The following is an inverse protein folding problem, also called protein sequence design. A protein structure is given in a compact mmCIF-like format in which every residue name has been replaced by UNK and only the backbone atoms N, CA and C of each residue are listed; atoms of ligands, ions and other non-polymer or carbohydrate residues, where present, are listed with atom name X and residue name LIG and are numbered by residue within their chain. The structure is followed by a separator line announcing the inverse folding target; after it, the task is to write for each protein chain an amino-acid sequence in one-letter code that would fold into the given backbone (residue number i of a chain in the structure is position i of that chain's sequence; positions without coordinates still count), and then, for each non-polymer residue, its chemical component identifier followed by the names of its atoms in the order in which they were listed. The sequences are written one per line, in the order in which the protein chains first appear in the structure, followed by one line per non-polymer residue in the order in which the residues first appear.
data_IF_253406598493
#
_entry.id   IF_253406598493
#
_cell.length_a   1.000
_cell.length_b   1.000
_cell.length_c   1.000
_cell.angle_alpha   90.00
_cell.angle_beta   90.00
_cell.angle_gamma   90.00
#
_symmetry.space_group_name_H-M   'P 1'
#
loop_
_entity.id
_entity.type
_entity.pdbx_description
1 polymer ?
#
# COMPACT_ATOMS: atom_id res chain seq x y z
N UNK A 1 3.50 35.76 0.43
CA UNK A 1 3.29 35.36 -0.80
C UNK A 1 2.16 34.12 -0.32
N UNK A 2 0.37 34.45 -0.47
CA UNK A 2 -0.35 33.46 -0.23
C UNK A 2 0.26 32.24 -1.12
N UNK A 3 0.02 31.12 -0.20
CA UNK A 3 0.17 29.65 -0.19
C UNK A 3 -0.70 29.30 -0.81
N UNK A 4 -0.52 29.05 -1.86
CA UNK A 4 -1.24 28.74 -3.48
C UNK A 4 -2.31 27.30 -2.71
N UNK A 5 -3.36 27.15 -2.34
CA UNK A 5 -4.11 25.77 -2.33
C UNK A 5 -3.48 24.86 -3.38
N UNK A 6 -3.14 23.67 -2.43
CA UNK A 6 -2.67 22.63 -3.41
C UNK A 6 -4.12 22.22 -4.52
N UNK A 7 -3.65 22.04 -5.54
CA UNK A 7 -4.75 21.26 -6.74
C UNK A 7 -5.62 20.51 -6.00
N UNK A 8 -5.10 19.45 -5.49
CA UNK A 8 -5.36 17.80 -5.11
C UNK A 8 -5.81 17.87 -3.55
N UNK A 9 -7.37 17.35 -3.83
CA UNK A 9 -7.63 17.15 -2.44
C UNK A 9 -7.74 15.38 -1.90
N UNK A 10 -7.17 14.68 -1.21
CA UNK A 10 -7.71 13.59 -1.13
C UNK A 10 -8.92 13.13 0.02
N UNK A 11 -9.66 12.72 -0.12
CA UNK A 11 -10.79 12.19 0.62
C UNK A 11 -10.74 10.51 1.28
N UNK A 12 -10.60 10.08 2.48
CA UNK A 12 -10.55 8.70 2.52
C UNK A 12 -10.73 8.28 4.10
N UNK A 13 -10.64 6.92 4.46
CA UNK A 13 -10.69 6.56 5.61
C UNK A 13 -9.43 6.88 6.35
N UNK A 14 -9.37 6.55 7.79
CA UNK A 14 -8.12 6.83 8.25
C UNK A 14 -7.62 5.41 7.58
N UNK A 15 -5.87 6.32 7.36
CA UNK A 15 -4.80 5.02 6.32
C UNK A 15 -4.58 3.54 6.90
N UNK A 16 -4.56 4.03 8.51
CA UNK A 16 -3.92 2.78 9.45
C UNK A 16 -4.99 1.25 9.06
N UNK A 17 -6.38 1.64 8.72
CA UNK A 17 -7.15 0.71 8.32
C UNK A 17 -7.56 0.34 6.60
N UNK A 18 -7.76 1.69 5.92
CA UNK A 18 -7.63 1.43 4.87
C UNK A 18 -6.63 1.30 3.89
N UNK A 19 -6.12 0.34 3.68
CA UNK A 19 -5.41 -0.29 2.58
C UNK A 19 -5.37 0.63 0.93
N UNK A 20 -6.73 1.27 0.53
CA UNK A 20 -7.28 1.66 -0.69
C UNK A 20 -6.43 2.84 -0.73
N UNK A 21 -6.81 4.06 0.39
CA UNK A 21 -6.31 5.28 0.78
C UNK A 21 -4.75 5.20 0.70
N UNK A 22 -4.00 4.11 1.61
CA UNK A 22 -3.11 4.10 1.88
C UNK A 22 -2.10 3.90 0.50
N UNK A 23 -2.73 3.56 -0.31
CA UNK A 23 -1.91 3.72 -1.62
C UNK A 23 -1.97 4.71 -2.25
N UNK A 24 -2.83 5.63 -2.28
CA UNK A 24 -2.70 6.81 -2.91
C UNK A 24 -1.85 7.76 -1.79
N UNK A 25 -1.63 7.81 -0.88
CA UNK A 25 -1.23 8.70 -0.12
C UNK A 25 0.53 8.30 -0.21
N UNK A 26 1.16 6.80 -0.13
CA UNK A 26 2.35 5.97 -0.49
C UNK A 26 2.58 7.27 -1.78
N UNK A 27 1.76 6.91 -2.85
CA UNK A 27 1.81 7.60 -4.13
C UNK A 27 2.58 9.38 -4.10
N UNK A 28 1.65 10.16 -3.36
CA UNK A 28 1.24 11.47 -2.72
C UNK A 28 2.43 11.62 -2.16
N UNK A 29 2.77 11.10 -0.97
CA UNK A 29 4.09 11.03 0.09
C UNK A 29 5.52 11.07 -0.80
N UNK A 30 5.50 9.78 -1.72
CA UNK A 30 6.97 9.55 -1.63
C UNK A 30 7.29 10.43 -3.15
N UNK A 31 6.28 11.09 -3.82
CA UNK A 31 6.66 12.26 -5.22
C UNK A 31 6.58 13.22 -4.42
N UNK A 32 6.49 14.19 -3.00
CA UNK A 32 5.78 14.99 -2.95
C UNK A 32 4.86 15.79 -3.71
N UNK A 33 3.93 15.20 -3.82
CA UNK A 33 2.86 16.06 -4.96
C UNK A 33 2.22 16.70 -3.88
N UNK A 34 1.92 17.96 -4.12
CA UNK A 34 1.30 19.18 -2.98
C UNK A 34 -0.17 18.68 -2.75
N UNK A 35 -0.77 18.37 -1.65
CA UNK A 35 -1.65 18.06 -1.79
C UNK A 35 -3.23 18.21 -0.22
N UNK A 36 -4.41 18.70 0.12
CA UNK A 36 -4.13 18.53 1.22
C UNK A 36 -5.35 16.79 1.22
N UNK A 37 -5.65 16.51 2.26
CA UNK A 37 -6.41 15.33 2.93
C UNK A 37 -7.22 15.14 4.21
N UNK A 38 -8.57 14.66 3.80
CA UNK A 38 -9.63 14.53 4.73
C UNK A 38 -10.05 13.11 4.80
N UNK A 39 -9.45 12.76 6.18
CA UNK A 39 -10.13 11.51 6.67
C UNK A 39 -11.52 11.58 7.13
N UNK A 40 -12.26 10.62 6.58
CA UNK A 40 -13.62 10.40 7.17
C UNK A 40 -14.24 9.13 7.71
N UNK A 41 -15.37 8.85 8.85
CA UNK A 41 -15.57 7.84 9.45
C UNK A 41 -16.37 6.95 7.77
N UNK A 42 -16.59 5.68 8.32
CA UNK A 42 -16.85 5.06 7.55
C UNK A 42 -18.24 4.71 7.07
N UNK A 43 -19.19 5.87 8.20
CA UNK A 43 -20.87 6.07 7.91
C UNK A 43 -20.55 7.12 6.74
N UNK A 44 -19.96 8.06 6.84
CA UNK A 44 -19.90 9.02 5.62
C UNK A 44 -19.43 9.06 4.83
N UNK A 45 -18.83 8.08 4.20
CA UNK A 45 -18.74 8.06 2.90
C UNK A 45 -19.49 8.27 1.78
N UNK A 46 -21.34 7.48 2.11
CA UNK A 46 -22.09 7.86 1.17
C UNK A 46 -22.11 9.66 0.75
N UNK A 47 -21.90 10.60 1.66
CA UNK A 47 -21.75 11.74 1.81
C UNK A 47 -20.83 12.47 0.62
N UNK A 48 -19.84 11.50 0.67
CA UNK A 48 -18.58 11.58 -0.35
C UNK A 48 -18.68 11.56 -1.64
N UNK A 49 -19.03 10.04 -1.36
CA UNK A 49 -19.10 9.35 -2.98
C UNK A 49 -20.27 8.17 -3.13
N UNK A 50 -21.14 8.72 -4.27
CA UNK A 50 -22.73 7.50 -4.16
C UNK A 50 -22.33 6.14 -4.73
N UNK A 51 -21.01 5.68 -4.24
CA UNK A 51 -20.99 4.71 -4.42
C UNK A 51 -20.66 3.93 -2.90
N UNK A 52 -20.48 4.89 -1.58
CA UNK A 52 -19.89 4.54 -0.53
C UNK A 52 -18.62 4.11 -0.36
N UNK A 53 -17.64 3.91 -1.37
CA UNK A 53 -16.27 3.50 -1.46
C UNK A 53 -15.44 5.21 -1.91
N UNK A 54 -14.28 4.94 -0.89
CA UNK A 54 -13.37 5.93 -1.15
C UNK A 54 -11.93 5.16 -1.35
N UNK A 55 -10.87 5.34 -1.86
CA UNK A 55 -10.47 6.86 -1.58
C UNK A 55 -11.06 7.52 -3.33
N UNK A 56 -11.53 8.79 -2.80
CA UNK A 56 -12.00 10.08 -3.87
C UNK A 56 -10.57 11.12 -4.25
N UNK A 57 -10.23 11.57 -5.13
CA UNK A 57 -9.69 12.66 -5.33
C UNK A 57 -10.20 13.93 -6.17
N UNK A 58 -10.28 14.65 -5.24
CA UNK A 58 -10.90 16.23 -6.03
C UNK A 58 -9.68 17.11 -6.62
N UNK A 59 -9.97 17.56 -7.90
CA UNK A 59 -8.93 18.31 -8.51
C UNK A 59 -9.87 19.84 -8.27
N UNK A 60 -9.33 20.88 -7.85
CA UNK A 60 -9.40 22.41 -7.91
C UNK A 60 -9.57 23.04 -9.45
N UNK A 61 -8.58 21.93 -10.60
CA UNK A 61 -8.57 22.49 -11.50
C UNK A 61 -9.39 21.69 -12.28
N UNK A 62 -10.06 20.70 -12.03
CA UNK A 62 -11.37 20.01 -12.79
C UNK A 62 -13.04 19.84 -11.92
N UNK A 63 -13.21 20.99 -11.34
CA UNK A 63 -14.13 20.92 -9.92
C UNK A 63 -15.48 20.14 -10.78
N UNK A 64 -15.64 19.82 -12.07
CA UNK A 64 -16.93 19.01 -12.29
C UNK A 64 -16.21 17.52 -11.94
N UNK A 65 -15.02 17.35 -11.67
CA UNK A 65 -14.20 15.75 -11.71
C UNK A 65 -14.69 15.08 -10.61
N UNK A 66 -15.23 14.24 -9.70
CA UNK A 66 -14.57 13.60 -8.66
C UNK A 66 -13.89 12.26 -9.47
N UNK A 67 -12.76 11.95 -9.05
CA UNK A 67 -11.68 10.61 -9.66
C UNK A 67 -12.07 9.48 -8.49
N UNK A 68 -12.33 8.55 -8.73
CA UNK A 68 -12.57 7.42 -7.87
C UNK A 68 -12.03 6.15 -8.16
N UNK A 69 -11.60 5.55 -7.15
CA UNK A 69 -10.62 4.17 -7.29
C UNK A 69 -9.39 4.20 -7.09
N UNK A 70 -8.49 4.09 -6.17
CA UNK A 70 -7.02 4.10 -6.40
C UNK A 70 -6.17 4.02 -7.16
N UNK A 71 -6.48 2.82 -8.25
CA UNK A 71 -5.66 2.80 -9.34
C UNK A 71 -5.90 3.67 -10.36
N UNK A 72 -7.03 4.74 -10.82
CA UNK A 72 -7.42 5.21 -11.64
C UNK A 72 -7.12 6.79 -10.88
N UNK A 73 -6.95 6.84 -9.70
CA UNK A 73 -6.38 8.00 -8.97
C UNK A 73 -5.34 8.49 -9.49
N UNK A 74 -4.24 7.11 -9.05
CA UNK A 74 -2.83 7.23 -9.14
C UNK A 74 -2.55 7.33 -10.42
N UNK A 75 -2.95 6.83 -12.09
CA UNK A 75 -3.04 6.89 -13.44
C UNK A 75 -3.05 8.50 -13.47
N UNK A 76 -4.21 9.21 -12.92
CA UNK A 76 -4.54 9.95 -13.29
C UNK A 76 -3.07 11.38 -12.50
N UNK A 77 -2.83 11.12 -11.79
CA UNK A 77 -1.80 12.16 -10.98
C UNK A 77 -0.38 11.40 -11.90
N UNK A 78 -0.36 10.44 -12.35
CA UNK A 78 1.23 10.03 -13.91
C UNK A 78 0.77 11.13 -14.83
N UNK A 79 -0.60 10.94 -15.31
CA UNK A 79 -1.04 11.58 -16.35
C UNK A 79 -0.91 13.42 -16.11
N UNK A 80 -0.79 13.74 -14.98
CA UNK A 80 -1.36 15.30 -14.72
C UNK A 80 0.24 15.42 -14.28
N UNK A 81 1.13 14.42 -13.92
CA UNK A 81 2.74 15.18 -13.35
C UNK A 81 3.51 14.12 -14.06
N UNK A 82 3.58 14.17 -15.37
CA UNK A 82 4.60 14.27 -16.47
C UNK A 82 6.22 14.26 -16.38
N UNK A 83 6.62 15.08 -15.71
CA UNK A 83 8.06 15.22 -14.50
C UNK A 83 8.46 13.83 -13.81
N UNK A 84 7.62 13.48 -13.14
CA UNK A 84 7.39 12.71 -12.17
C UNK A 84 7.73 10.98 -12.00
N UNK A 85 8.66 10.42 -11.80
CA UNK A 85 8.30 8.57 -12.64
C UNK A 85 7.69 8.32 -11.63
N UNK A 86 6.50 8.13 -11.66
CA UNK A 86 5.29 7.22 -11.26
C UNK A 86 5.28 6.17 -11.41
N UNK A 87 5.68 5.90 -13.03
CA UNK A 87 5.93 4.65 -13.90
C UNK A 87 7.32 4.39 -13.97
N UNK A 88 8.07 3.35 -14.14
CA UNK A 88 9.77 3.49 -14.85
C UNK A 88 9.66 3.75 -16.29
N UNK A 89 10.48 4.76 -16.58
CA UNK A 89 10.70 5.44 -18.35
C UNK A 89 10.73 3.85 -19.24
N UNK A 90 11.23 3.16 -18.97
CA UNK A 90 11.36 2.04 -19.87
C UNK A 90 10.35 1.57 -20.29
N UNK A 91 9.52 0.98 -21.19
CA UNK A 91 8.76 1.13 -21.46
C UNK A 91 8.10 -0.18 -21.24
N UNK A 92 8.81 -1.35 -21.27
CA UNK A 92 8.88 -3.06 -20.73
C UNK A 92 8.36 -2.98 -19.74
N UNK A 93 9.08 -2.24 -18.38
CA UNK A 93 9.18 -1.96 -17.15
C UNK A 93 7.89 -1.29 -16.66
N UNK A 94 7.45 -0.60 -17.66
CA UNK A 94 6.21 -0.29 -17.49
C UNK A 94 4.45 -0.52 -17.41
N UNK A 95 5.16 -1.37 -18.46
CA UNK A 95 4.23 -2.56 -18.60
C UNK A 95 3.84 -3.06 -17.97
N UNK A 96 4.74 -3.99 -17.19
CA UNK A 96 5.02 -5.27 -15.83
C UNK A 96 4.53 -4.39 -14.78
N UNK A 97 5.75 -2.96 -14.50
CA UNK A 97 4.50 -2.23 -13.47
C UNK A 97 2.83 -2.09 -13.58
N UNK A 98 2.78 -1.78 -14.23
CA UNK A 98 1.55 -1.50 -14.34
C UNK A 98 0.70 -3.07 -14.58
N UNK A 99 1.44 -4.18 -15.17
CA UNK A 99 0.28 -5.06 -14.19
C UNK A 99 0.26 -5.81 -13.71
N UNK A 100 1.62 -5.34 -12.80
CA UNK A 100 1.43 -6.15 -10.80
C UNK A 100 0.66 -4.85 -10.52
N UNK A 101 0.15 -3.90 -10.31
CA UNK A 101 -0.24 -3.29 -9.67
C UNK A 101 -2.07 -3.28 -10.46
N UNK A 102 -2.34 -3.82 -11.11
CA UNK A 102 -3.70 -4.11 -11.95
C UNK A 102 -3.80 -5.50 -10.92
N UNK A 103 -3.05 -6.59 -11.31
CA UNK A 103 -3.45 -7.75 -10.22
C UNK A 103 -3.27 -7.55 -8.75
N UNK A 104 -2.88 -6.84 -7.95
CA UNK A 104 -3.18 -6.55 -6.74
C UNK A 104 -4.22 -5.46 -6.26
N UNK A 105 -4.41 -4.86 -7.50
CA UNK A 105 -5.67 -3.84 -7.36
C UNK A 105 -7.27 -5.04 -7.45
N UNK A 106 -6.98 -5.49 -8.13
CA UNK A 106 -8.09 -6.55 -8.63
C UNK A 106 -8.61 -8.12 -7.96
N UNK A 107 -7.04 -8.39 -7.87
CA UNK A 107 -6.75 -9.89 -7.45
C UNK A 107 -6.63 -9.86 -6.13
N UNK A 108 -6.33 -11.63 -5.26
CA UNK A 108 -6.00 -11.74 -3.86
C UNK A 108 -7.15 -11.36 -3.01
N UNK A 109 -8.47 -11.82 -3.09
CA UNK A 109 -9.79 -11.67 -2.79
C UNK A 109 -9.56 -12.39 -1.33
N UNK A 110 -8.64 -13.68 -1.20
CA UNK A 110 -8.99 -14.75 -0.11
C UNK A 110 -8.33 -14.05 0.92
N UNK A 111 -6.84 -14.03 0.63
CA UNK A 111 -6.34 -13.24 1.28
C UNK A 111 -6.55 -11.61 2.08
N UNK A 112 -7.25 -10.94 0.98
CA UNK A 112 -7.73 -9.76 1.63
C UNK A 112 -8.86 -9.52 2.40
N UNK A 113 -9.52 -11.29 2.38
CA UNK A 113 -11.20 -10.88 2.92
C UNK A 113 -10.36 -11.78 4.66
N UNK A 114 -9.86 -12.97 4.56
CA UNK A 114 -8.56 -13.47 5.49
C UNK A 114 -7.94 -12.63 6.43
N UNK A 115 -7.26 -11.65 5.85
CA UNK A 115 -5.97 -10.93 6.77
C UNK A 115 -7.04 -9.08 6.39
N UNK A 116 -7.72 -8.96 7.09
CA UNK A 116 -7.84 -7.30 7.43
C UNK A 116 -6.86 -6.60 7.65
N UNK A 117 -6.72 -5.13 6.84
CA UNK A 117 -5.80 -4.03 7.32
C UNK A 117 -6.34 -3.46 8.65
N UNK A 118 -4.64 -3.66 9.44
CA UNK A 118 -4.69 -2.82 10.36
C UNK A 118 -3.42 -2.67 10.61
N UNK A 119 -2.81 -1.53 10.16
CA UNK A 119 -1.29 -1.22 10.55
C UNK A 119 -0.61 -1.73 11.51
N UNK A 120 -1.39 -1.12 13.09
CA UNK A 120 -0.44 -1.43 14.07
C UNK A 120 -1.30 -3.25 14.55
N UNK A 121 -2.07 -3.49 13.92
CA UNK A 121 -2.50 -4.36 14.37
C UNK A 121 -0.78 -5.78 14.94
N UNK A 122 -1.04 -6.65 15.76
CA UNK A 122 0.50 -8.25 16.24
C UNK A 122 -0.82 -9.13 16.36
N UNK A 123 -1.04 -10.13 15.57
CA UNK A 123 -0.91 -11.75 16.09
C UNK A 123 0.10 -12.40 16.04
N UNK A 124 -0.04 -13.25 17.21
CA UNK A 124 0.89 -14.26 17.66
C UNK A 124 0.28 -15.55 17.81
N UNK A 125 0.78 -16.60 17.91
CA UNK A 125 0.15 -18.50 18.13
C UNK A 125 -0.28 -18.70 16.50
N UNK A 126 -1.37 -19.42 16.76
CA UNK A 126 -1.91 -20.12 15.50
C UNK A 126 -2.95 -19.59 14.70
N UNK A 127 -2.03 -18.09 13.94
CA UNK A 127 -2.80 -17.72 13.14
C UNK A 127 -3.53 -18.46 11.67
N UNK A 128 -4.72 -18.85 11.69
CA UNK A 128 -4.82 -20.10 10.47
C UNK A 128 -4.25 -19.39 8.91
N UNK A 129 -3.87 -20.04 8.11
CA UNK A 129 -3.79 -19.71 6.36
C UNK A 129 -4.75 -20.69 6.01
N UNK A 130 -5.80 -20.23 5.35
CA UNK A 130 -6.63 -21.41 4.57
C UNK A 130 -5.76 -21.33 3.33
N UNK A 131 -5.72 -22.74 2.30
CA UNK A 131 -5.11 -22.78 1.38
C UNK A 131 -5.40 -22.26 0.64
N UNK A 132 -6.53 -21.52 0.13
CA UNK A 132 -6.54 -20.30 -0.97
C UNK A 132 -6.11 -19.01 -0.58
N UNK A 133 -5.46 -18.62 0.81
CA UNK A 133 -4.90 -17.81 1.19
C UNK A 133 -2.95 -18.11 0.52
N UNK A 134 -2.75 -19.23 1.06
CA UNK A 134 -1.42 -19.66 0.93
C UNK A 134 -1.58 -19.62 -0.50
N UNK A 135 -2.27 -20.32 -1.62
CA UNK A 135 -2.12 -20.55 -2.99
C UNK A 135 -2.05 -18.91 -3.50
N UNK A 136 -2.62 -17.47 -2.96
CA UNK A 136 -2.55 -16.65 -3.32
C UNK A 136 -1.11 -15.81 -2.68
N UNK A 137 -0.28 -16.25 -1.35
CA UNK A 137 0.81 -15.96 -1.11
C UNK A 137 1.94 -16.35 -2.03
N UNK A 138 1.96 -17.65 -2.15
CA UNK A 138 2.57 -18.02 -3.23
C UNK A 138 2.59 -17.24 -4.79
N UNK A 139 1.54 -16.76 -5.20
CA UNK A 139 1.23 -16.24 -6.34
C UNK A 139 1.56 -14.95 -6.27
N UNK A 140 1.46 -14.01 -5.06
CA UNK A 140 2.09 -13.06 -4.72
C UNK A 140 3.63 -12.57 -4.95
N UNK A 141 4.17 -13.84 -4.08
CA UNK A 141 5.61 -14.37 -4.39
C UNK A 141 6.30 -14.45 -5.53
N UNK A 142 5.57 -14.68 -6.54
CA UNK A 142 5.73 -15.19 -7.93
C UNK A 142 5.52 -13.78 -8.92
N UNK A 143 4.99 -12.94 -8.31
CA UNK A 143 4.51 -11.74 -8.64
C UNK A 143 6.14 -10.98 -8.58
N UNK A 144 6.59 -10.75 -7.25
CA UNK A 144 7.78 -9.88 -6.61
C UNK A 144 8.90 -10.57 -7.23
N UNK A 145 9.29 -11.65 -7.14
CA UNK A 145 10.31 -12.60 -7.80
C UNK A 145 10.42 -11.86 -9.26
N UNK A 146 9.34 -12.62 -9.82
CA UNK A 146 9.66 -12.37 -11.50
C UNK A 146 9.54 -10.59 -12.24
N UNK A 147 8.98 -9.86 -11.15
CA UNK A 147 9.75 -8.37 -11.45
C UNK A 147 10.76 -7.72 -11.12
N UNK A 148 11.44 -8.32 -10.08
CA UNK A 148 12.64 -8.06 -9.64
C UNK A 148 13.57 -8.59 -10.56
N UNK A 149 13.63 -10.11 -10.75
CA UNK A 149 14.12 -10.40 -11.92
C UNK A 149 14.46 -9.67 -13.37
N UNK A 150 13.26 -9.29 -13.62
CA UNK A 150 12.77 -9.04 -15.09
C UNK A 150 13.65 -7.33 -15.00
N UNK A 151 13.46 -6.79 -14.29
CA UNK A 151 14.12 -5.30 -13.87
C UNK A 151 15.26 -5.51 -13.06
N UNK A 152 16.06 -5.99 -12.59
CA UNK A 152 17.41 -6.13 -12.61
C UNK A 152 17.96 -6.48 -14.52
N UNK A 153 17.69 -7.45 -14.67
CA UNK A 153 17.96 -7.75 -16.14
C UNK A 153 17.99 -6.50 -17.00
N UNK A 154 17.02 -6.06 -17.24
CA UNK A 154 16.64 -5.32 -18.15
C UNK A 154 16.91 -3.61 -17.90
N UNK A 155 17.53 -3.41 -16.10
CA UNK A 155 18.40 -2.11 -15.98
C UNK A 155 19.72 -2.52 -16.12
N UNK A 156 20.36 -3.29 -16.48
CA UNK A 156 21.53 -4.15 -16.45
C UNK A 156 21.62 -3.56 -18.21
N UNK A 157 21.17 -4.02 -18.79
CA UNK A 157 21.46 -3.77 -19.93
C UNK A 157 21.17 -2.52 -20.84
N UNK A 158 20.42 -1.95 -20.16
CA UNK A 158 20.33 -0.36 -20.05
C UNK A 158 21.79 0.76 -19.68
N UNK A 159 22.26 0.19 -18.55
CA UNK A 159 23.34 0.65 -18.30
C UNK A 159 22.67 1.76 -17.03
N UNK A 160 21.35 1.41 -16.52
CA UNK A 160 20.00 2.02 -15.76
C UNK A 160 20.89 2.07 -14.15
N UNK A 161 20.57 2.69 -13.19
CA UNK A 161 20.35 2.70 -11.70
C UNK A 161 19.23 1.91 -11.74
N UNK A 162 19.35 1.05 -10.67
CA UNK A 162 18.38 0.28 -10.14
C UNK A 162 18.58 0.51 -8.58
N UNK A 163 17.49 1.14 -7.89
CA UNK A 163 17.33 1.70 -6.49
C UNK A 163 16.77 0.71 -5.83
N UNK A 164 16.26 -0.62 -6.56
CA UNK A 164 15.99 -2.04 -5.70
C UNK A 164 14.32 -2.42 -4.94
N UNK A 165 13.89 -0.96 -6.24
CA UNK A 165 12.43 -1.00 -6.01
C UNK A 165 11.52 -2.50 -6.90
N UNK A 166 10.57 -2.43 -7.12
CA UNK A 166 10.33 -3.53 -8.02
C UNK A 166 10.42 -3.75 -9.15
N UNK A 167 10.48 -2.06 -9.56
CA UNK A 167 10.85 -1.90 -10.87
C UNK A 167 11.71 -0.62 -11.61
N UNK A 168 13.00 -1.33 -10.32
CA UNK A 168 14.66 -0.13 -10.20
C UNK A 168 13.81 1.28 -9.52
N UNK A 169 13.60 2.27 -9.95
CA UNK A 169 12.96 3.55 -8.90
C UNK A 169 11.66 3.13 -8.32
N UNK A 170 11.39 3.90 -7.20
CA UNK A 170 10.09 3.49 -6.10
C UNK A 170 8.56 3.68 -7.68
N UNK A 171 7.91 3.23 -7.72
CA UNK A 171 6.64 2.99 -8.67
C UNK A 171 5.33 2.79 -7.87
N UNK A 172 4.34 3.44 -8.84
CA UNK A 172 3.03 2.85 -8.26
C UNK A 172 2.61 1.82 -7.95
N UNK A 173 3.24 0.41 -8.34
CA UNK A 173 3.25 -0.78 -8.06
C UNK A 173 3.48 -1.49 -6.69
N UNK A 174 4.59 -0.38 -6.29
CA UNK A 174 5.09 -0.68 -5.06
C UNK A 174 4.33 -0.05 -4.07
N UNK A 175 3.80 1.35 -4.27
CA UNK A 175 2.40 1.60 -3.77
C UNK A 175 1.38 0.48 -3.39
N UNK A 176 0.89 -0.18 -4.17
CA UNK A 176 -0.27 -1.25 -4.24
C UNK A 176 0.08 -1.94 -3.16
N UNK A 177 1.29 -2.94 -3.55
CA UNK A 177 1.95 -3.89 -2.57
C UNK A 177 2.44 -3.12 -0.86
N UNK A 178 2.74 -1.93 -0.50
CA UNK A 178 2.74 -1.36 0.52
C UNK A 178 1.59 -1.98 1.76
N UNK A 179 -0.13 -1.70 1.78
CA UNK A 179 -0.79 -2.59 2.55
C UNK A 179 -0.38 -4.34 2.64
N UNK A 180 0.19 -4.70 1.73
CA UNK A 180 0.08 -6.06 1.90
C UNK A 180 1.19 -6.50 2.95
N UNK A 181 2.32 -5.45 2.67
CA UNK A 181 3.37 -5.64 3.43
C UNK A 181 3.34 -5.40 5.01
N UNK A 182 1.81 -5.07 5.45
CA UNK A 182 1.55 -4.87 6.37
C UNK A 182 0.72 -6.29 6.95
N UNK A 183 0.16 -6.97 6.11
CA UNK A 183 -0.79 -7.40 6.42
C UNK A 183 0.67 -9.34 6.72
N UNK A 184 1.34 -9.13 6.10
CA UNK A 184 2.87 -10.13 6.36
C UNK A 184 3.25 -10.02 7.87
N UNK A 185 3.41 -8.48 8.20
CA UNK A 185 3.57 -8.13 9.16
C UNK A 185 2.94 -8.60 10.31
N UNK A 186 1.88 -8.19 10.02
CA UNK A 186 0.54 -8.29 11.23
C UNK A 186 0.12 -9.56 11.92
N UNK A 187 -0.19 -10.77 10.57
CA UNK A 187 -0.47 -11.81 10.71
C UNK A 187 0.56 -12.87 10.94
N UNK A 188 1.91 -12.55 10.52
CA UNK A 188 3.11 -13.52 11.02
C UNK A 188 2.97 -14.24 9.93
N UNK A 189 2.56 -13.78 8.32
CA UNK A 189 2.46 -14.56 7.14
C UNK A 189 3.67 -14.87 7.54
N UNK A 190 4.21 -16.82 6.48
CA UNK A 190 5.30 -17.20 5.83
C UNK A 190 6.11 -16.45 4.88
N UNK A 191 7.10 -16.20 5.22
CA UNK A 191 7.97 -15.59 3.67
C UNK A 191 8.99 -16.76 3.16
N UNK A 192 9.05 -18.13 3.49
CA UNK A 192 10.13 -18.60 3.19
C UNK A 192 9.54 -19.59 1.60
N UNK A 193 8.46 -18.42 0.89
CA UNK A 193 8.36 -18.76 -0.68
C UNK A 193 8.73 -17.69 -1.06
N UNK A 194 9.47 -16.54 -0.53
CA UNK A 194 10.33 -15.04 -1.62
C UNK A 194 11.11 -15.21 -1.58
N UNK A 195 11.86 -15.18 -3.20
CA UNK A 195 12.93 -14.96 -3.51
C UNK A 195 14.07 -13.68 -2.62
N UNK A 196 15.81 -13.76 -2.23
CA UNK A 196 15.99 -12.45 -1.99
C UNK A 196 15.67 -11.50 -2.03
N UNK A 197 15.79 -11.41 -3.89
CA UNK A 197 15.23 -9.64 -4.28
C UNK A 197 14.35 -9.10 -4.06
N UNK A 198 12.95 -9.91 -3.69
CA UNK A 198 11.87 -9.65 -3.14
C UNK A 198 11.82 -9.89 -1.24
N UNK A 199 13.01 -10.47 -0.81
CA UNK A 199 12.97 -9.74 0.52
C UNK A 199 13.80 -8.89 0.81
N UNK A 200 14.64 -8.14 0.12
CA UNK A 200 16.03 -7.02 -0.07
C UNK A 200 14.58 -6.09 0.01
N UNK A 201 13.54 -6.13 -0.96
CA UNK A 201 12.41 -5.14 -1.29
C UNK A 201 11.79 -4.80 -0.53
N UNK A 202 11.10 -6.24 0.63
CA UNK A 202 10.44 -5.95 1.69
C UNK A 202 11.08 -4.79 2.80
N UNK A 203 12.08 -5.24 2.85
CA UNK A 203 13.15 -4.64 3.54
C UNK A 203 13.65 -2.96 3.17
N UNK A 204 13.23 -2.76 1.54
CA UNK A 204 13.89 -1.92 1.61
C UNK A 204 12.18 -0.75 1.80
N UNK A 205 11.54 -1.37 1.34
CA UNK A 205 10.17 -0.48 1.89
C UNK A 205 9.73 -0.23 3.32
N UNK A 206 10.37 -1.46 4.26
CA UNK A 206 10.23 -1.08 5.82
C UNK A 206 11.03 -0.11 6.16
N UNK A 207 12.18 -0.07 5.51
CA UNK A 207 13.59 1.19 5.97
C UNK A 207 13.66 2.56 4.87
N UNK A 208 12.56 2.32 4.50
CA UNK A 208 12.18 3.89 3.62
C UNK A 208 11.84 4.61 4.38
N UNK A 209 12.54 6.55 4.33
CA UNK A 209 12.25 7.23 5.24
C UNK A 209 11.00 7.58 5.22
N UNK A 210 10.05 7.60 3.46
CA UNK A 210 8.89 8.18 3.20
C UNK A 210 7.85 6.99 4.37
N UNK A 211 8.15 5.99 3.98
CA UNK A 211 7.24 4.84 4.36
C UNK A 211 7.43 4.74 5.88
N UNK A 212 8.24 5.32 6.71
CA UNK A 212 8.71 5.48 8.27
C UNK A 212 7.65 6.54 8.76
N UNK A 213 7.86 7.74 7.87
CA UNK A 213 7.18 8.85 8.20
C UNK A 213 5.44 8.61 7.90
N UNK A 214 5.18 7.56 6.97
CA UNK A 214 3.55 7.40 7.12
C UNK A 214 3.63 6.49 8.06
N UNK A 215 4.26 5.36 8.61
CA UNK A 215 3.97 4.94 9.67
C UNK A 215 4.00 5.46 10.51
N UNK A 216 4.38 6.25 11.21
CA UNK A 216 4.50 7.26 12.14
C UNK A 216 3.10 8.18 12.09
N UNK A 217 2.36 8.27 10.90
CA UNK A 217 1.54 9.51 11.24
C UNK A 217 0.32 7.72 11.22
N UNK A 218 0.40 6.84 10.85
CA UNK A 218 -0.79 6.08 11.58
C UNK A 218 -0.50 5.44 12.96
N UNK A 219 0.59 5.67 13.56
CA UNK A 219 0.52 5.57 15.06
C UNK A 219 -0.49 6.79 15.44
N UNK A 220 0.10 7.66 15.35
CA UNK A 220 -0.18 9.11 15.41
C UNK A 220 -2.40 9.45 15.34
N UNK A 221 -2.86 8.51 14.31
CA UNK A 221 -4.08 8.46 14.26
C UNK A 221 -4.48 7.40 15.23
N UNK A 222 -4.17 6.32 15.62
CA UNK A 222 -4.28 5.75 16.76
C UNK A 222 -4.88 6.32 18.09
N UNK A 223 -4.05 7.65 18.30
CA UNK A 223 -4.27 8.34 19.73
C UNK A 223 -5.40 9.15 19.97
N UNK A 224 -6.43 9.04 18.78
CA UNK A 224 -7.37 9.64 18.49
C UNK A 224 -8.57 8.40 18.64
N UNK A 225 -9.71 8.31 20.15
CA UNK A 225 -10.23 7.19 19.44
C UNK A 225 -11.30 6.99 18.65
N UNK A 226 -11.62 8.00 18.14
CA UNK A 226 -12.67 8.34 17.12
C UNK A 226 -12.47 7.88 15.81
N UNK A 227 -10.72 7.20 15.49
CA UNK A 227 -10.07 7.26 14.31
C UNK A 227 -10.96 5.21 14.01
N UNK A 228 -11.29 5.08 15.49
CA UNK A 228 -10.93 3.37 15.52
C UNK A 228 -12.53 2.71 14.91
N UNK A 229 -12.00 1.79 13.87
CA UNK A 229 -12.79 1.19 13.53
C UNK A 229 -12.93 -0.67 13.96
N UNK A 230 -13.56 -0.66 15.09
CA UNK A 230 -13.17 -2.11 15.49
C UNK A 230 -13.96 -3.07 15.01
N UNK A 231 -14.40 -3.03 14.11
CA UNK A 231 -14.86 -4.46 13.11
C UNK A 231 -13.52 -4.86 12.32
N UNK A 232 -12.49 -4.00 12.19
CA UNK A 232 -11.04 -4.74 12.19
C UNK A 232 -10.15 -4.96 13.45
N UNK A 233 -10.44 -4.12 14.89
CA UNK A 233 -9.53 -4.74 15.88
C UNK A 233 -10.03 -6.37 16.01
N UNK A 234 -8.81 -6.97 16.67
CA UNK A 234 -8.98 -8.09 16.55
C UNK A 234 -10.14 -9.14 16.27
N UNK A 235 -9.82 -9.35 14.90
CA UNK A 235 -10.64 -10.28 13.84
C UNK A 235 -10.66 -11.90 14.09
N UNK A 236 -9.55 -12.65 15.22
CA UNK A 236 -9.84 -13.56 15.99
C UNK A 236 -10.10 -13.69 17.27
N UNK A 237 -10.86 -12.77 17.96
CA UNK A 237 -11.19 -13.37 19.31
C UNK A 237 -11.83 -14.26 19.64
N UNK A 238 -12.14 -14.70 18.76
CA UNK A 238 -13.29 -16.49 19.12
C UNK A 238 -12.31 -17.21 19.28
N UNK A 239 -10.78 -17.31 19.14
CA UNK A 239 -9.81 -18.04 19.17
C UNK A 239 -8.82 -18.21 20.31
N UNK A 240 -8.76 -18.97 21.07
CA UNK A 240 -8.21 -19.00 22.13
C UNK A 240 -6.29 -19.15 21.94
N UNK A 241 -5.99 -19.81 21.00
CA UNK A 241 -4.77 -20.33 20.26
C UNK A 241 -3.83 -19.10 19.45
N UNK A 242 -5.02 -18.03 19.44
CA UNK A 242 -4.15 -16.88 18.70
C UNK A 242 -4.31 -15.37 19.67
N UNK A 243 -3.50 -14.75 20.16
CA UNK A 243 -3.21 -13.51 20.65
C UNK A 243 -3.53 -12.24 19.62
N UNK A 244 -4.30 -10.87 19.91
CA UNK A 244 -4.17 -9.71 19.68
C UNK A 244 -3.23 -8.87 20.42
N UNK A 245 -2.42 -8.08 19.80
CA UNK A 245 -1.62 -7.03 20.55
C UNK A 245 -1.44 -5.59 19.07
N UNK A 246 -0.34 -4.75 20.13
CA UNK A 246 -0.12 -3.76 18.83
C UNK A 246 1.53 -4.28 18.71
N UNK A 247 1.79 -4.00 17.35
CA UNK A 247 3.17 -3.56 17.16
C UNK A 247 4.08 -2.50 18.00
N UNK A 248 4.73 -1.93 18.42
CA UNK A 248 5.77 -1.13 19.23
C UNK A 248 6.01 -0.06 18.08
N UNK A 249 6.20 1.06 17.75
CA UNK A 249 6.16 2.31 16.93
C UNK A 249 7.65 1.68 16.21
N UNK A 250 8.66 1.67 17.18
CA UNK A 250 10.52 1.44 16.68
C UNK A 250 10.34 -0.39 16.20
N UNK A 251 9.44 -1.04 15.79
CA UNK A 251 9.23 -2.18 15.03
C UNK A 251 10.32 -2.10 13.89
N UNK A 252 11.18 -3.22 13.80
CA UNK A 252 12.09 -3.05 12.60
C UNK A 252 11.81 -4.49 11.37
N UNK A 253 11.73 -4.41 10.35
CA UNK A 253 11.39 -5.58 9.79
C UNK A 253 13.04 -6.65 9.90
N UNK A 254 12.78 -7.72 9.96
CA UNK A 254 14.18 -8.99 9.79
C UNK A 254 13.27 -9.70 9.02
N UNK A 255 14.06 -9.88 7.67
CA UNK A 255 14.28 -11.33 7.18
C UNK A 255 14.76 -12.44 7.82
N UNK A 256 14.40 -12.64 8.53
CA UNK A 256 14.65 -14.20 8.96
C UNK A 256 14.33 -14.85 8.88
N UNK A 257 14.68 -15.88 7.82
CA UNK A 257 14.31 -16.89 7.53
C UNK A 257 13.94 -17.72 8.56
#
# INVERSE_FOLDING_TARGET
MATQTPDYHLIGLYTRYSSWTARVEAVLEYFQIPHTRQFIQLSETKSYSPTGLVPILQCHSLPSATITDSLAICEFLAESNPSLPLWPKDRQLRALARSAAAQMHSGFPVLRNTFHTNFLARYTGNVPIPDGAAAEIARMFRIWDSARKATTERLALLGEVDDGFLFGGFSIADAFFWPILWRFRSYGLPLDGAGPDALAWMAKMWSDPVFKALGDRYYAQAEDPQTCIAHYDDIFRDRDDVQYGLFPRDWTFSASV
#
